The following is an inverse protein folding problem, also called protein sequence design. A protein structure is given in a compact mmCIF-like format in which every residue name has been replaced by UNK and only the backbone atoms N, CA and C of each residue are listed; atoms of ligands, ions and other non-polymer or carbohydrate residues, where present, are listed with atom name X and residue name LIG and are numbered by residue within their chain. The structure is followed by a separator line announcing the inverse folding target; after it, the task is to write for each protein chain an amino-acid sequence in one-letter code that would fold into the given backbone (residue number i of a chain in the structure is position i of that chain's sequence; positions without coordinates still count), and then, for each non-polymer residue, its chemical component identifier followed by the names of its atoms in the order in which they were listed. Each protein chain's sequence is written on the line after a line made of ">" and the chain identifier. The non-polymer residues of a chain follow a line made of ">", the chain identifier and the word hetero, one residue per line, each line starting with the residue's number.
data_IF_520984255620
#
_entry.id   IF_520984255620
#
_cell.length_a   1.000
_cell.length_b   1.000
_cell.length_c   1.000
_cell.angle_alpha   90.00
_cell.angle_beta   90.00
_cell.angle_gamma   90.00
#
_symmetry.space_group_name_H-M   'P 1'
#
loop_
_entity.id
_entity.type
_entity.pdbx_description
1 polymer ?
#
# COMPACT_ATOMS: atom_id res chain seq x y z
N UNK A 1 33.01 -5.03 -35.76
CA UNK A 1 33.77 -4.94 -34.35
C UNK A 1 33.45 -3.60 -33.52
N UNK A 2 32.80 -2.80 -33.82
CA UNK A 2 32.12 -1.45 -33.39
C UNK A 2 30.84 -1.60 -33.11
N UNK A 3 30.01 -2.27 -33.52
CA UNK A 3 28.59 -1.78 -33.52
C UNK A 3 27.98 -2.52 -31.68
N UNK A 4 28.56 -3.26 -31.22
CA UNK A 4 28.69 -3.93 -29.91
C UNK A 4 28.77 -3.08 -28.98
N UNK A 5 29.75 -1.96 -29.12
CA UNK A 5 30.08 -0.74 -28.32
C UNK A 5 29.12 -0.04 -27.79
N UNK A 6 28.41 0.40 -29.36
CA UNK A 6 27.19 0.97 -29.31
C UNK A 6 26.01 0.56 -28.61
N UNK A 7 25.64 -0.62 -29.09
CA UNK A 7 24.54 -1.54 -28.19
C UNK A 7 24.46 -1.24 -26.87
N UNK A 8 25.82 -1.51 -26.35
CA UNK A 8 25.91 -1.29 -25.14
C UNK A 8 26.28 -0.05 -24.54
N UNK A 9 26.61 0.74 -25.15
CA UNK A 9 26.51 2.11 -24.69
C UNK A 9 25.22 2.48 -24.39
N UNK A 10 24.38 2.50 -26.13
CA UNK A 10 22.64 2.32 -25.68
C UNK A 10 22.11 1.93 -24.49
N UNK A 11 22.48 0.78 -24.31
CA UNK A 11 21.66 0.03 -23.59
C UNK A 11 22.11 0.29 -21.76
N UNK A 12 23.53 0.72 -21.15
CA UNK A 12 23.76 1.31 -20.58
C UNK A 12 23.44 3.00 -20.25
N UNK A 13 23.01 3.60 -21.56
CA UNK A 13 22.84 4.94 -21.39
C UNK A 13 21.10 4.97 -20.97
N UNK A 14 20.67 3.46 -21.49
CA UNK A 14 18.87 3.89 -21.43
C UNK A 14 18.54 3.31 -20.32
N UNK A 15 19.52 2.30 -19.43
CA UNK A 15 19.54 1.91 -17.72
C UNK A 15 20.10 2.63 -16.92
N UNK A 16 20.79 3.60 -17.29
CA UNK A 16 21.49 4.19 -16.50
C UNK A 16 21.17 5.77 -16.44
N UNK A 17 20.32 6.14 -16.80
CA UNK A 17 19.33 7.40 -17.11
C UNK A 17 18.25 7.30 -15.95
N UNK A 18 18.47 5.85 -15.66
CA UNK A 18 17.45 6.07 -14.39
C UNK A 18 17.18 7.48 -13.58
N UNK A 19 16.87 8.33 -14.26
CA UNK A 19 16.77 10.13 -13.41
C UNK A 19 16.68 9.26 -11.83
N UNK A 20 17.32 9.60 -11.22
CA UNK A 20 17.31 9.36 -9.58
C UNK A 20 16.78 10.34 -9.08
N UNK A 21 16.30 11.58 -9.48
CA UNK A 21 15.58 12.67 -9.31
C UNK A 21 13.94 12.07 -9.11
N UNK A 22 13.64 10.55 -9.34
CA UNK A 22 12.18 10.42 -9.61
C UNK A 22 12.20 9.27 -8.53
N UNK A 23 12.80 9.34 -7.46
CA UNK A 23 13.32 8.31 -6.24
C UNK A 23 13.23 9.22 -4.63
N UNK A 24 11.77 9.22 -4.15
CA UNK A 24 11.67 10.03 -3.00
C UNK A 24 11.59 8.48 -1.62
N UNK A 25 12.66 8.43 -1.47
CA UNK A 25 12.89 7.86 0.24
C UNK A 25 13.26 8.30 1.11
N UNK A 26 12.41 9.88 1.28
CA UNK A 26 12.47 10.36 2.60
C UNK A 26 11.18 10.53 2.67
N UNK A 27 10.65 9.63 3.96
CA UNK A 27 9.66 9.89 4.21
C UNK A 27 8.96 11.21 4.56
N UNK A 28 7.77 11.88 4.27
CA UNK A 28 7.39 13.03 4.59
C UNK A 28 7.78 13.56 3.65
N UNK A 29 8.58 13.71 2.56
CA UNK A 29 8.72 14.44 1.50
C UNK A 29 8.08 15.44 1.01
N UNK A 30 7.11 14.72 0.26
CA UNK A 30 5.55 15.19 -0.77
C UNK A 30 4.86 15.75 0.40
N UNK A 31 4.63 15.29 1.66
CA UNK A 31 3.73 16.23 2.25
C UNK A 31 4.37 17.72 2.70
N UNK A 32 5.94 17.48 2.47
CA UNK A 32 6.02 18.78 3.12
C UNK A 32 6.12 19.97 1.28
N UNK A 33 6.39 19.09 0.51
CA UNK A 33 6.28 20.25 -0.83
C UNK A 33 5.12 20.35 -1.32
N UNK A 34 3.64 19.44 -0.95
CA UNK A 34 2.30 19.94 -0.93
C UNK A 34 2.05 21.30 -0.38
N UNK A 35 2.57 21.20 0.72
CA UNK A 35 2.15 22.60 1.95
C UNK A 35 2.83 23.84 0.94
N UNK A 36 4.02 23.78 0.01
CA UNK A 36 4.79 24.63 -0.68
C UNK A 36 4.41 25.32 -1.39
N UNK A 37 3.90 24.12 -2.50
CA UNK A 37 3.76 24.19 -4.05
C UNK A 37 1.82 24.62 -4.59
N UNK A 38 1.19 23.83 -3.49
CA UNK A 38 -0.24 23.83 -4.37
C UNK A 38 -1.01 24.64 -5.27
N UNK A 39 -1.06 24.64 -6.16
CA UNK A 39 -1.90 25.04 -6.90
C UNK A 39 -2.77 24.04 -7.43
N UNK A 40 -2.97 22.24 -7.07
CA UNK A 40 -3.58 21.66 -7.25
C UNK A 40 -4.07 20.63 -6.15
N UNK A 41 -4.58 21.01 -5.37
CA UNK A 41 -4.74 19.98 -3.63
C UNK A 41 -5.47 19.00 -4.41
N UNK A 42 -6.33 19.03 -4.99
CA UNK A 42 -7.58 17.80 -5.37
C UNK A 42 -6.66 16.57 -5.91
N UNK A 43 -5.77 16.80 -6.56
CA UNK A 43 -4.98 15.81 -7.15
C UNK A 43 -4.02 15.11 -6.00
N UNK A 44 -3.73 15.70 -5.17
CA UNK A 44 -3.01 15.37 -3.60
C UNK A 44 -3.81 14.46 -3.00
N UNK A 45 -5.12 14.74 -2.59
CA UNK A 45 -6.05 13.63 -1.75
C UNK A 45 -6.86 12.65 -2.77
N UNK A 46 -7.16 12.94 -3.64
CA UNK A 46 -6.99 11.43 -4.43
C UNK A 46 -5.84 10.49 -4.62
N UNK A 47 -4.91 10.74 -4.89
CA UNK A 47 -4.01 9.53 -4.38
C UNK A 47 -3.58 9.14 -3.06
N UNK A 48 -3.44 10.06 -2.31
CA UNK A 48 -3.32 9.94 -0.39
C UNK A 48 -4.48 9.01 -0.32
N UNK A 49 -5.83 9.21 -0.36
CA UNK A 49 -6.97 8.25 -0.12
C UNK A 49 -7.31 7.33 -0.99
N UNK A 50 -6.23 7.28 -2.01
CA UNK A 50 -6.51 5.85 -3.33
C UNK A 50 -5.47 4.60 -2.44
N UNK A 51 -4.55 5.13 -2.11
CA UNK A 51 -3.25 4.67 -1.34
C UNK A 51 -4.02 3.94 -0.38
N UNK A 52 -4.33 4.97 0.69
CA UNK A 52 -5.06 4.46 1.80
C UNK A 52 -5.85 3.76 1.61
N UNK A 53 -7.08 3.51 0.96
CA UNK A 53 -8.21 2.61 0.36
C UNK A 53 -8.22 1.27 -0.13
N UNK A 54 -6.68 1.03 -1.11
CA UNK A 54 -5.84 0.29 -1.85
C UNK A 54 -5.80 -1.45 -1.03
N UNK A 55 -5.25 -1.46 -0.03
CA UNK A 55 -4.70 -1.92 0.66
C UNK A 55 -5.60 -2.46 1.93
N UNK A 56 -7.43 -1.81 1.96
CA UNK A 56 -8.03 -1.77 3.33
C UNK A 56 -8.54 -3.51 3.21
N UNK A 57 -9.04 -3.54 1.60
CA UNK A 57 -10.21 -4.62 1.27
C UNK A 57 -9.00 -5.73 1.57
N UNK A 58 -7.75 -6.16 1.23
CA UNK A 58 -6.86 -7.28 1.32
C UNK A 58 -6.71 -7.35 3.31
N UNK A 59 -6.22 -6.01 3.83
CA UNK A 59 -6.24 -6.98 5.53
C UNK A 59 -7.85 -7.49 6.13
N UNK A 60 -8.09 -6.69 5.43
CA UNK A 60 -9.85 -7.82 6.07
C UNK A 60 -9.53 -9.09 5.69
N UNK A 61 -9.36 -9.15 4.40
CA UNK A 61 -9.76 -10.72 3.79
C UNK A 61 -8.25 -11.48 4.27
N UNK A 62 -7.56 -11.07 4.11
CA UNK A 62 -6.22 -11.75 5.33
C UNK A 62 -6.72 -12.62 6.64
N UNK A 63 -7.31 -12.21 7.32
CA UNK A 63 -8.01 -13.23 8.54
C UNK A 63 -9.33 -13.50 8.45
N UNK A 64 -10.13 -12.81 6.91
CA UNK A 64 -11.41 -13.67 6.95
C UNK A 64 -11.03 -14.66 6.03
N UNK A 65 -10.49 -15.23 5.50
CA UNK A 65 -10.20 -16.13 4.92
C UNK A 65 -9.14 -16.97 5.44
N UNK A 66 -8.42 -16.92 6.63
CA UNK A 66 -7.90 -17.54 7.38
C UNK A 66 -6.35 -17.41 6.34
N UNK A 67 -5.69 -16.84 5.77
CA UNK A 67 -4.60 -17.16 5.12
C UNK A 67 -3.78 -16.80 6.17
N UNK A 68 -3.84 -15.82 7.12
CA UNK A 68 -2.74 -15.78 8.11
C UNK A 68 -3.84 -15.97 9.92
N UNK A 69 -3.20 -15.77 10.71
CA UNK A 69 -4.01 -16.17 12.02
C UNK A 69 -3.44 -15.30 13.07
N UNK A 70 -3.89 -13.90 13.35
CA UNK A 70 -4.20 -13.18 14.26
C UNK A 70 -3.39 -11.53 13.52
N UNK A 71 -3.62 -10.49 14.39
CA UNK A 71 -3.53 -9.39 13.56
C UNK A 71 -1.81 -8.87 13.47
N UNK A 72 -0.74 -9.77 13.85
CA UNK A 72 0.99 -9.07 13.96
C UNK A 72 1.03 -9.72 12.89
N UNK A 73 0.30 -11.27 12.40
CA UNK A 73 1.10 -11.78 11.12
C UNK A 73 0.37 -11.29 10.11
N UNK A 74 -1.44 -10.42 10.15
CA UNK A 74 -1.94 -10.18 9.23
C UNK A 74 -1.25 -8.60 8.76
N UNK A 75 -0.68 -7.79 10.07
CA UNK A 75 0.27 -6.58 9.65
C UNK A 75 1.39 -6.97 8.80
N UNK A 76 2.42 -8.14 9.35
CA UNK A 76 3.70 -8.47 8.43
C UNK A 76 3.38 -8.65 7.00
N UNK A 77 1.83 -9.28 6.69
CA UNK A 77 1.64 -9.74 5.63
C UNK A 77 0.78 -8.46 4.81
N UNK A 78 0.37 -7.64 5.44
CA UNK A 78 0.05 -6.35 4.55
C UNK A 78 1.61 -5.64 4.26
N UNK A 79 2.48 -5.10 5.20
CA UNK A 79 3.53 -4.83 4.84
C UNK A 79 4.48 -5.10 3.81
N UNK A 80 4.79 -6.64 4.25
CA UNK A 80 5.48 -7.44 3.00
C UNK A 80 4.93 -7.31 1.90
N UNK A 81 3.78 -7.25 1.25
CA UNK A 81 3.11 -7.41 0.47
C UNK A 81 2.80 -5.73 -0.36
N UNK A 82 2.80 -4.79 0.54
CA UNK A 82 3.43 -2.85 0.32
C UNK A 82 5.26 -3.05 -0.18
N UNK A 83 5.26 -3.78 0.50
CA UNK A 83 7.13 -3.52 0.01
C UNK A 83 7.41 -4.19 -0.98
N UNK A 84 6.41 -5.39 -1.57
CA UNK A 84 6.77 -6.13 -2.81
C UNK A 84 5.70 -5.04 -3.97
N UNK A 85 5.05 -4.50 -3.73
CA UNK A 85 4.28 -3.24 -4.81
C UNK A 85 5.72 -2.17 -5.31
N UNK A 86 6.00 -2.06 -3.79
CA UNK A 86 7.20 -0.83 -3.92
C UNK A 86 8.64 -1.22 -4.90
N UNK A 87 8.79 -2.90 -4.96
CA UNK A 87 9.94 -3.15 -5.62
C UNK A 87 9.30 -3.69 -6.63
N UNK A 88 7.95 -3.80 -7.08
CA UNK A 88 8.02 -4.08 -8.52
C UNK A 88 7.47 -2.41 -8.83
N UNK A 89 7.26 -1.14 -8.72
CA UNK A 89 7.05 0.07 -8.95
C UNK A 89 8.39 0.21 -9.41
N UNK A 90 9.61 0.10 -8.64
CA UNK A 90 10.78 0.44 -9.15
C UNK A 90 11.33 -0.44 -9.75
N UNK A 91 10.94 -1.81 -10.21
CA UNK A 91 11.62 -2.32 -10.95
C UNK A 91 10.73 -1.96 -12.26
N UNK A 92 9.74 -1.15 -12.41
CA UNK A 92 9.06 -0.86 -13.93
C UNK A 92 9.50 0.34 -14.30
N UNK A 93 9.99 1.61 -13.10
CA UNK A 93 11.03 2.71 -13.22
C UNK A 93 12.00 2.18 -14.06
N UNK A 94 12.82 1.35 -13.89
CA UNK A 94 13.95 0.73 -13.72
C UNK A 94 13.43 0.79 -15.72
N UNK A 95 13.05 -0.49 -16.03
CA UNK A 95 12.65 -0.97 -17.76
C UNK A 95 11.74 -0.23 -18.24
N UNK A 96 10.99 0.26 -17.71
CA UNK A 96 9.56 0.91 -18.41
C UNK A 96 9.89 2.46 -18.30
N UNK A 97 10.55 3.10 -18.84
CA UNK A 97 10.88 4.37 -18.63
C UNK A 97 9.34 5.58 -18.84
N UNK A 98 9.31 5.45 -17.81
CA UNK A 98 7.39 5.77 -17.50
C UNK A 98 7.72 6.50 -16.25
N UNK A 99 8.09 7.30 -15.84
CA UNK A 99 8.00 8.63 -14.89
C UNK A 99 7.20 8.68 -13.68
N UNK A 100 6.96 7.67 -13.04
CA UNK A 100 6.14 7.42 -11.76
C UNK A 100 7.53 7.49 -10.70
N UNK A 101 6.97 8.23 -9.79
CA UNK A 101 8.08 8.57 -8.58
C UNK A 101 7.77 7.39 -7.45
N UNK A 102 8.91 6.60 -7.22
CA UNK A 102 8.41 5.61 -5.76
C UNK A 102 8.61 6.33 -4.95
N UNK A 103 7.31 6.62 -4.02
CA UNK A 103 7.23 6.97 -2.67
C UNK A 103 7.28 6.47 -1.31
N UNK A 104 8.22 6.57 -0.80
CA UNK A 104 7.61 5.49 0.69
C UNK A 104 6.66 6.28 1.16
N UNK A 105 6.05 7.25 0.79
CA UNK A 105 4.97 8.02 1.38
C UNK A 105 3.47 6.64 1.60
N UNK A 106 3.85 6.05 -0.08
CA UNK A 106 2.50 5.35 -0.48
C UNK A 106 2.93 4.33 0.47
N UNK A 107 4.20 3.17 0.89
CA UNK A 107 3.98 1.91 1.45
C UNK A 107 3.62 2.05 2.96
N UNK A 108 3.47 3.85 3.78
CA UNK A 108 2.97 3.99 4.64
C UNK A 108 1.71 3.97 5.01
N UNK A 109 1.14 4.55 3.57
CA UNK A 109 -0.26 5.11 3.12
C UNK A 109 -0.94 3.44 3.30
N UNK A 110 -0.60 2.55 2.26
CA UNK A 110 -0.88 1.20 1.81
C UNK A 110 -1.19 0.78 3.22
N UNK A 111 0.20 0.87 4.12
CA UNK A 111 0.26 -0.56 5.32
C UNK A 111 -0.73 0.17 6.30
N UNK A 112 -0.99 1.39 6.36
CA UNK A 112 -2.07 1.84 6.92
C UNK A 112 -3.54 1.98 6.61
N UNK A 113 -3.46 1.66 5.61
CA UNK A 113 -4.75 0.57 4.90
C UNK A 113 -5.00 -0.52 4.88
N UNK A 114 -4.46 -1.33 5.07
CA UNK A 114 -4.34 -2.90 5.59
C UNK A 114 -4.79 -2.87 7.26
N UNK A 115 -3.99 -2.41 8.01
CA UNK A 115 -4.47 -2.01 9.67
C UNK A 115 -5.68 -1.56 9.74
N UNK A 116 -6.44 -0.50 8.55
CA UNK A 116 -7.65 -0.21 8.42
C UNK A 116 -8.49 -1.50 7.98
N UNK A 117 -8.09 -2.35 7.78
CA UNK A 117 -8.72 -3.43 7.13
C UNK A 117 -8.59 -4.78 8.25
N UNK A 118 -7.76 -4.70 8.91
CA UNK A 118 -7.18 -5.42 9.78
C UNK A 118 -8.39 -4.85 11.14
N UNK A 119 -8.44 -3.76 11.52
CA UNK A 119 -9.11 -3.49 12.84
C UNK A 119 -10.60 -3.40 12.45
N UNK A 120 -10.99 -3.24 11.04
CA UNK A 120 -12.47 -3.86 9.96
C UNK A 120 -12.40 -5.44 10.60
N UNK A 121 -11.72 -5.80 10.46
CA UNK A 121 -12.12 -7.50 10.39
C UNK A 121 -12.33 -7.68 12.13
N UNK A 122 -11.75 -7.46 13.06
CA UNK A 122 -12.14 -7.35 14.35
C UNK A 122 -13.32 -6.72 15.20
N UNK A 123 -13.38 -5.68 14.56
CA UNK A 123 -15.09 -4.70 14.82
C UNK A 123 -15.83 -6.04 14.49
N UNK A 124 -16.11 -6.20 13.14
CA UNK A 124 -17.42 -6.65 12.88
C UNK A 124 -17.14 -8.57 13.80
N UNK A 125 -16.59 -8.99 13.71
CA UNK A 125 -16.04 -9.86 14.93
C UNK A 125 -16.96 -9.86 16.40
N UNK A 126 -16.63 -8.81 16.41
CA UNK A 126 -16.90 -7.97 18.03
C UNK A 126 -18.26 -8.16 18.16
N UNK A 127 -18.82 -7.06 17.37
CA UNK A 127 -20.35 -6.98 16.76
C UNK A 127 -21.26 -8.06 17.10
N UNK A 128 -20.86 -9.37 15.95
CA UNK A 128 -21.50 -10.16 15.45
C UNK A 128 -21.36 -11.24 16.45
N UNK A 129 -20.44 -11.28 17.68
CA UNK A 129 -20.15 -12.00 19.35
C UNK A 129 -21.36 -11.89 20.01
N UNK A 130 -21.45 -10.18 20.29
CA UNK A 130 -22.67 -9.33 20.65
C UNK A 130 -24.04 -9.47 20.60
N UNK A 131 -24.45 -9.90 19.08
CA UNK A 131 -25.55 -9.99 18.27
C UNK A 131 -26.28 -11.21 19.13
N UNK A 132 -24.89 -12.19 19.16
CA UNK A 132 -25.22 -13.87 19.09
C UNK A 132 -25.55 -14.24 20.85
N UNK A 133 -24.91 -13.42 21.65
CA UNK A 133 -25.02 -13.33 23.01
C UNK A 133 -27.00 -12.51 23.41
N UNK A 134 -27.05 -11.92 23.38
CA UNK A 134 -27.81 -11.18 23.42
C UNK A 134 -29.29 -11.94 22.90
N UNK A 135 -29.32 -12.69 21.37
CA UNK A 135 -30.38 -13.93 20.97
C UNK A 135 -30.79 -14.92 21.85
N UNK A 136 -29.40 -15.23 22.06
CA UNK A 136 -29.35 -16.59 23.39
C UNK A 136 -30.03 -16.10 24.61
N UNK A 137 -29.58 -14.59 25.36
CA UNK A 137 -30.40 -14.72 26.37
C UNK A 137 -32.06 -14.37 26.18
N UNK A 138 -32.39 -13.91 24.92
CA UNK A 138 -33.78 -14.04 24.98
C UNK A 138 -34.72 -15.39 24.55
N UNK A 139 -34.17 -16.20 24.06
CA UNK A 139 -34.56 -17.28 24.42
C UNK A 139 -34.32 -18.29 25.76
N UNK A 140 -33.38 -18.07 26.47
CA UNK A 140 -33.42 -18.23 27.85
C UNK A 140 -34.45 -17.78 28.46
N UNK A 141 -34.92 -16.19 28.13
CA UNK A 141 -35.85 -15.93 29.57
C UNK A 141 -37.16 -16.09 28.88
N UNK A 142 -37.38 -16.23 27.42
CA UNK A 142 -39.16 -17.03 26.91
C UNK A 142 -39.07 -18.34 26.92
N UNK A 143 -38.86 -18.94 27.74
CA UNK A 143 -38.69 -20.18 27.95
C UNK A 143 -39.02 -20.64 29.85
#
# INVERSE_FOLDING_TARGET
>A
MVTWLYIDQYFTRFYFNVSFHQINLIPFKTLGNVYAITELPGVYWKQFIGNLLLLTPLGYFVLRLRIVEGAWKAFLFVFLFTMGIECLQFIKSIFISGGRSTDIDDVLLNTLGGLLGIAAYYIIQKISSIKKEKQQSVQIRGS
#
